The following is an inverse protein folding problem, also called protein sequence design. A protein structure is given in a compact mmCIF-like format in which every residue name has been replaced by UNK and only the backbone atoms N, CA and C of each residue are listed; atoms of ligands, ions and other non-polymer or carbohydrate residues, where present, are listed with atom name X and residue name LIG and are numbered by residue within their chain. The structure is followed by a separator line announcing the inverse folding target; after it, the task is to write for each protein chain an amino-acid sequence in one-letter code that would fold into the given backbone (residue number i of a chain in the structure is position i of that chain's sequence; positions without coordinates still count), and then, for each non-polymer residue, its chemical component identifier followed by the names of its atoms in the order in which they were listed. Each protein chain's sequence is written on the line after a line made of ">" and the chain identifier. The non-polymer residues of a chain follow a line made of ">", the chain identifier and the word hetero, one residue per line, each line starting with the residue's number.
data_IF_381241181504
#
_entry.id   IF_381241181504
#
_cell.length_a   1.000
_cell.length_b   1.000
_cell.length_c   1.000
_cell.angle_alpha   90.00
_cell.angle_beta   90.00
_cell.angle_gamma   90.00
#
_symmetry.space_group_name_H-M   'P 1'
#
loop_
_entity.id
_entity.type
_entity.pdbx_description
1 polymer ?
#
# COMPACT_ATOMS: atom_id res chain seq x y z
N UNK A 1 -38.80 -25.53 -34.28
CA UNK A 1 -37.75 -24.95 -35.19
C UNK A 1 -37.04 -23.66 -34.62
N UNK A 2 -35.98 -24.35 -34.31
CA UNK A 2 -34.95 -23.39 -33.89
C UNK A 2 -33.92 -23.30 -35.18
N UNK A 3 -34.00 -22.19 -35.31
CA UNK A 3 -32.91 -22.21 -36.46
C UNK A 3 -31.46 -22.16 -36.20
N UNK A 4 -30.65 -22.89 -36.99
CA UNK A 4 -28.70 -22.77 -36.32
C UNK A 4 -28.26 -22.02 -36.69
N UNK A 5 -28.10 -21.26 -36.20
CA UNK A 5 -27.09 -19.76 -36.66
C UNK A 5 -26.37 -19.97 -36.19
N UNK A 6 -24.54 -19.91 -36.61
CA UNK A 6 -23.85 -20.71 -36.11
C UNK A 6 -22.80 -19.84 -35.33
N UNK A 7 -23.65 -18.55 -34.69
CA UNK A 7 -22.70 -17.26 -33.81
C UNK A 7 -23.68 -17.78 -31.95
N UNK A 8 -24.79 -18.99 -31.95
CA UNK A 8 -25.35 -18.78 -30.60
C UNK A 8 -24.70 -19.78 -29.88
N UNK A 9 -23.68 -21.05 -30.31
CA UNK A 9 -22.88 -22.19 -30.04
C UNK A 9 -21.74 -21.13 -28.67
N UNK A 10 -21.06 -20.40 -29.00
CA UNK A 10 -20.06 -19.61 -28.13
C UNK A 10 -20.91 -18.64 -27.32
N UNK A 11 -21.99 -17.66 -27.58
CA UNK A 11 -23.32 -16.90 -26.91
C UNK A 11 -23.61 -17.47 -25.81
N UNK A 12 -24.29 -18.79 -26.43
CA UNK A 12 -24.92 -20.08 -24.79
C UNK A 12 -23.71 -20.32 -24.09
N UNK A 13 -22.53 -20.95 -24.50
CA UNK A 13 -21.49 -20.64 -24.03
C UNK A 13 -21.26 -20.16 -22.70
N UNK A 14 -20.83 -19.08 -23.36
CA UNK A 14 -20.47 -17.80 -22.44
C UNK A 14 -21.70 -17.72 -21.00
N UNK A 15 -23.10 -17.92 -21.72
CA UNK A 15 -24.08 -17.56 -20.75
C UNK A 15 -24.52 -18.78 -19.50
N UNK A 16 -23.59 -19.39 -20.18
CA UNK A 16 -24.27 -20.70 -19.34
C UNK A 16 -22.45 -20.83 -18.45
N UNK A 17 -21.28 -19.95 -18.48
CA UNK A 17 -20.29 -19.90 -17.39
C UNK A 17 -20.66 -18.59 -16.63
N UNK A 18 -21.39 -17.67 -17.20
CA UNK A 18 -22.41 -16.82 -15.96
C UNK A 18 -23.18 -17.65 -15.16
N UNK A 19 -23.72 -18.90 -15.29
CA UNK A 19 -24.64 -19.37 -14.79
C UNK A 19 -26.49 -19.04 -15.26
N UNK A 20 -26.57 -18.94 -16.61
CA UNK A 20 -27.25 -18.70 -17.51
C UNK A 20 -27.48 -19.40 -18.55
N UNK A 21 -28.84 -19.50 -19.33
CA UNK A 21 -29.27 -20.83 -20.39
C UNK A 21 -28.76 -21.86 -19.38
N UNK A 22 -28.98 -22.53 -18.27
CA UNK A 22 -28.34 -24.15 -17.75
C UNK A 22 -29.48 -24.97 -18.17
N UNK A 23 -30.49 -24.67 -18.92
CA UNK A 23 -31.82 -25.27 -19.34
C UNK A 23 -31.20 -26.33 -20.42
N UNK A 24 -31.14 -28.32 -20.13
CA UNK A 24 -30.78 -28.93 -21.14
C UNK A 24 -29.26 -29.34 -21.22
N UNK A 25 -28.68 -29.18 -19.97
CA UNK A 25 -27.48 -29.42 -18.97
C UNK A 25 -27.99 -30.74 -18.44
N UNK A 26 -26.94 -31.52 -18.51
CA UNK A 26 -27.28 -33.12 -18.05
C UNK A 26 -26.68 -32.60 -16.54
N UNK A 27 -26.97 -33.31 -14.92
CA UNK A 27 -26.30 -33.21 -13.96
C UNK A 27 -24.66 -33.60 -13.98
N UNK A 28 -24.20 -34.46 -14.72
CA UNK A 28 -22.83 -34.11 -15.02
C UNK A 28 -22.45 -33.09 -15.85
N UNK A 29 -23.28 -32.69 -16.56
CA UNK A 29 -22.42 -31.38 -17.78
C UNK A 29 -22.80 -29.97 -16.46
N UNK A 30 -23.54 -30.22 -15.30
CA UNK A 30 -23.58 -29.29 -14.93
C UNK A 30 -22.25 -29.02 -13.61
N UNK A 31 -22.17 -30.25 -13.29
CA UNK A 31 -21.01 -30.38 -12.34
C UNK A 31 -19.49 -30.19 -12.90
N UNK A 32 -19.84 -30.44 -14.19
CA UNK A 32 -18.37 -29.57 -14.67
C UNK A 32 -18.04 -28.56 -14.62
N UNK A 33 -19.16 -27.79 -15.25
CA UNK A 33 -19.22 -26.29 -15.58
C UNK A 33 -18.87 -25.48 -14.25
N UNK A 34 -19.60 -26.25 -13.14
CA UNK A 34 -19.28 -26.02 -11.68
C UNK A 34 -17.75 -25.91 -11.06
N UNK A 35 -17.65 -27.51 -11.31
CA UNK A 35 -15.90 -27.26 -10.89
C UNK A 35 -14.93 -27.02 -11.86
N UNK A 36 -15.00 -26.08 -13.33
CA UNK A 36 -14.06 -25.22 -13.93
C UNK A 36 -14.10 -24.27 -13.56
N UNK A 37 -15.46 -23.37 -13.43
CA UNK A 37 -15.80 -21.92 -12.41
C UNK A 37 -15.06 -21.89 -11.54
N UNK A 38 -15.16 -23.33 -10.47
CA UNK A 38 -14.82 -23.15 -8.73
C UNK A 38 -13.20 -23.18 -9.57
N UNK A 39 -12.87 -24.06 -10.22
CA UNK A 39 -10.55 -23.96 -10.48
C UNK A 39 -10.16 -22.37 -10.69
N UNK A 40 -11.48 -22.41 -12.05
CA UNK A 40 -10.42 -20.93 -12.25
C UNK A 40 -10.55 -19.58 -11.26
N UNK A 41 -11.75 -19.62 -10.56
CA UNK A 41 -11.70 -18.66 -9.85
C UNK A 41 -10.93 -18.83 -8.74
N UNK A 42 -10.36 -20.22 -8.00
CA UNK A 42 -9.32 -20.47 -7.09
C UNK A 42 -7.74 -19.54 -7.59
N UNK A 43 -7.87 -20.09 -9.37
CA UNK A 43 -6.69 -19.81 -9.52
C UNK A 43 -6.62 -17.85 -9.82
N UNK A 44 -7.40 -17.67 -10.13
CA UNK A 44 -7.88 -16.16 -10.40
C UNK A 44 -7.71 -15.32 -9.27
N UNK A 45 -7.96 -15.81 -7.83
CA UNK A 45 -7.82 -15.56 -6.73
C UNK A 45 -6.38 -15.10 -5.88
N UNK A 46 -6.24 -16.73 -6.33
CA UNK A 46 -4.65 -16.64 -6.08
C UNK A 46 -3.31 -16.01 -6.99
N UNK A 47 -3.77 -15.90 -8.23
CA UNK A 47 -2.59 -15.19 -8.63
C UNK A 47 -2.93 -13.48 -7.96
N UNK A 48 -4.50 -12.93 -7.89
CA UNK A 48 -4.30 -12.10 -7.62
C UNK A 48 -3.90 -11.66 -6.28
N UNK A 49 -3.46 -12.63 -5.16
CA UNK A 49 -3.37 -12.25 -3.93
C UNK A 49 -1.60 -12.55 -4.12
N UNK A 50 -0.97 -13.17 -4.70
CA UNK A 50 0.17 -13.32 -5.25
C UNK A 50 0.71 -11.73 -6.22
N UNK A 51 0.14 -11.34 -6.83
CA UNK A 51 0.39 -9.94 -7.67
C UNK A 51 0.27 -8.82 -6.10
N UNK A 52 -0.46 -8.60 -5.78
CA UNK A 52 -0.99 -7.88 -4.59
C UNK A 52 0.58 -7.69 -3.27
N UNK A 53 0.58 -9.37 -2.79
CA UNK A 53 1.76 -9.10 -1.99
C UNK A 53 3.08 -8.85 -2.40
N UNK A 54 3.32 -9.27 -3.54
CA UNK A 54 4.55 -9.04 -4.33
C UNK A 54 4.83 -7.60 -5.02
N UNK A 55 3.65 -6.67 -5.25
CA UNK A 55 3.57 -5.32 -5.03
C UNK A 55 3.74 -4.44 -3.25
N UNK A 56 3.17 -5.31 -2.25
CA UNK A 56 3.13 -4.41 -1.31
C UNK A 56 4.64 -4.94 -0.69
N UNK A 57 5.09 -5.95 -1.29
CA UNK A 57 6.62 -6.06 -0.75
C UNK A 57 7.60 -5.17 -1.58
N UNK A 58 7.39 -5.03 -2.89
CA UNK A 58 8.33 -4.26 -3.73
C UNK A 58 8.27 -2.64 -3.37
N UNK A 59 6.67 -2.02 -3.05
CA UNK A 59 6.42 -0.90 -1.78
C UNK A 59 7.50 -0.72 -0.66
N UNK A 60 7.19 -1.74 0.16
CA UNK A 60 7.68 -1.74 1.46
C UNK A 60 10.04 -1.40 1.24
N UNK A 61 9.97 -2.26 0.69
CA UNK A 61 11.34 -2.31 0.41
C UNK A 61 12.22 -0.96 -0.36
N UNK A 62 10.81 -0.61 -1.24
CA UNK A 62 11.32 0.85 -1.47
C UNK A 62 11.31 2.00 -0.51
N UNK A 63 10.45 2.17 0.40
CA UNK A 63 9.94 2.81 1.57
C UNK A 63 11.19 2.58 2.45
N UNK A 64 11.93 1.47 2.54
CA UNK A 64 13.25 1.74 3.51
C UNK A 64 13.96 1.87 2.71
N UNK A 65 14.47 1.78 1.89
CA UNK A 65 15.72 2.38 1.06
C UNK A 65 15.47 3.81 1.17
N UNK A 66 14.64 4.19 1.12
CA UNK A 66 14.16 5.54 1.09
C UNK A 66 14.51 6.26 2.48
N UNK A 67 13.87 5.85 3.19
CA UNK A 67 14.20 6.25 4.46
C UNK A 67 15.64 6.05 4.81
N UNK A 68 16.12 5.16 4.79
CA UNK A 68 17.44 4.97 4.95
C UNK A 68 18.44 6.19 4.45
N UNK A 69 18.27 6.33 3.14
CA UNK A 69 18.69 7.26 2.57
C UNK A 69 18.84 8.84 3.05
N UNK A 70 17.38 8.89 3.21
CA UNK A 70 16.56 10.33 4.19
C UNK A 70 17.63 10.59 5.32
N UNK A 71 17.78 9.30 6.31
CA UNK A 71 18.46 9.56 7.29
C UNK A 71 19.89 9.73 7.43
N UNK A 72 20.62 8.86 5.90
CA UNK A 72 22.07 9.35 5.81
C UNK A 72 22.07 10.77 4.97
N UNK A 73 21.18 11.74 4.88
CA UNK A 73 21.34 12.57 4.08
C UNK A 73 21.21 13.53 4.88
N UNK A 74 20.51 13.31 6.41
CA UNK A 74 19.94 14.09 7.28
C UNK A 74 21.69 14.51 7.62
N UNK A 75 22.17 13.29 7.71
CA UNK A 75 23.30 13.05 9.16
C UNK A 75 24.27 13.94 8.61
N UNK A 76 24.21 13.65 7.23
CA UNK A 76 25.64 14.99 6.19
C UNK A 76 24.75 16.08 6.36
N UNK A 77 23.64 16.95 6.79
CA UNK A 77 23.31 18.07 6.90
C UNK A 77 23.95 18.77 7.85
N UNK A 78 23.82 17.81 8.96
CA UNK A 78 24.31 17.76 10.38
C UNK A 78 25.51 18.36 10.36
N UNK A 79 26.26 17.54 9.66
CA UNK A 79 28.00 17.83 9.46
C UNK A 79 27.84 19.31 9.12
N UNK A 80 27.68 19.38 7.67
CA UNK A 80 28.02 20.68 6.90
C UNK A 80 27.47 21.78 8.00
N UNK A 81 25.99 21.78 8.49
CA UNK A 81 25.44 22.66 9.64
C UNK A 81 26.27 23.11 10.75
N UNK A 82 27.09 21.72 11.01
CA UNK A 82 28.25 22.23 12.14
C UNK A 82 29.46 22.69 12.07
N UNK A 83 30.31 22.61 10.79
CA UNK A 83 31.34 22.95 9.86
C UNK A 83 30.87 24.53 9.47
N UNK A 84 30.23 24.79 9.12
CA UNK A 84 29.84 26.18 8.66
C UNK A 84 29.59 26.89 9.81
N UNK A 85 28.78 26.54 11.12
CA UNK A 85 28.48 26.96 12.01
C UNK A 85 30.37 27.32 12.81
N UNK A 86 31.44 26.60 12.64
CA UNK A 86 32.97 26.69 13.22
C UNK A 86 33.30 27.59 12.08
N UNK A 87 33.39 27.29 10.50
CA UNK A 87 34.35 28.14 10.48
C UNK A 87 33.63 29.68 10.21
N UNK A 88 32.57 29.72 10.53
CA UNK A 88 31.95 31.19 10.72
C UNK A 88 32.48 32.03 11.90
N UNK A 89 32.32 31.26 12.78
CA UNK A 89 32.99 31.77 14.25
C UNK A 89 34.95 31.64 13.95
N UNK A 90 35.17 30.65 13.20
CA UNK A 90 36.81 31.33 12.71
C UNK A 90 36.99 32.56 11.59
N UNK A 91 35.98 32.62 10.94
CA UNK A 91 35.91 33.86 9.90
C UNK A 91 35.82 35.48 10.37
N UNK A 92 34.52 35.04 11.72
CA UNK A 92 33.90 36.35 12.48
C UNK A 92 34.91 36.82 13.82
N UNK A 93 36.10 35.85 14.39
CA UNK A 93 36.32 35.80 15.66
C UNK A 93 37.62 36.70 15.62
N UNK A 94 37.57 37.94 15.18
CA UNK A 94 38.75 38.36 15.29
C UNK A 94 38.16 39.83 14.69
N UNK A 95 37.03 39.98 15.67
CA UNK A 95 37.04 41.95 15.52
C UNK A 95 36.01 42.42 14.48
N UNK A 96 34.74 42.71 15.68
CA UNK A 96 33.99 43.81 15.35
C UNK A 96 32.58 44.01 16.38
N UNK A 97 31.80 44.68 16.79
CA UNK A 97 30.69 44.98 17.67
C UNK A 97 29.40 45.51 16.87
N UNK A 98 28.66 44.54 15.91
CA UNK A 98 27.68 45.34 15.22
C UNK A 98 26.37 44.25 15.29
N UNK A 99 25.13 44.46 16.35
CA UNK A 99 24.48 44.40 16.08
C UNK A 99 23.90 44.88 15.00
N UNK A 100 23.63 44.62 13.76
CA UNK A 100 22.67 44.47 13.35
C UNK A 100 22.31 43.43 11.50
N UNK A 101 21.27 43.45 11.47
CA UNK A 101 20.89 42.07 10.64
C UNK A 101 20.63 40.61 11.29
N UNK A 102 20.23 40.60 11.94
CA UNK A 102 19.62 39.37 12.15
C UNK A 102 18.32 38.87 10.92
N UNK A 103 18.66 38.49 9.65
CA UNK A 103 18.51 38.09 8.50
C UNK A 103 17.62 36.32 8.87
N UNK A 104 16.35 36.48 9.53
CA UNK A 104 15.68 35.52 10.26
C UNK A 104 15.26 34.76 8.87
N UNK A 105 16.08 34.19 8.27
CA UNK A 105 15.99 32.67 7.90
C UNK A 105 14.95 31.75 9.03
N UNK A 106 14.64 32.16 9.77
CA UNK A 106 13.45 31.15 10.46
C UNK A 106 12.55 30.47 9.27
N UNK A 107 13.19 29.66 8.48
CA UNK A 107 11.99 28.91 7.93
C UNK A 107 11.31 27.84 8.95
N UNK A 108 10.15 28.74 8.80
CA UNK A 108 8.66 28.22 9.85
C UNK A 108 8.30 26.97 9.61
N UNK A 109 8.92 26.20 9.42
CA UNK A 109 8.23 24.51 9.98
C UNK A 109 8.15 23.96 10.60
N UNK A 110 7.14 23.94 11.79
CA UNK A 110 7.29 23.65 13.17
C UNK A 110 7.19 22.48 13.15
N UNK A 111 8.27 21.59 12.79
CA UNK A 111 8.22 20.56 13.38
C UNK A 111 10.11 20.19 14.42
N UNK A 112 9.55 19.91 15.86
CA UNK A 112 10.56 19.81 16.93
C UNK A 112 11.42 18.94 16.14
N UNK A 113 12.77 18.82 16.05
CA UNK A 113 13.97 17.94 15.23
C UNK A 113 14.20 17.38 16.24
N UNK A 114 13.86 16.86 17.80
CA UNK A 114 14.16 16.05 18.56
C UNK A 114 13.52 14.69 18.47
N UNK A 115 12.51 14.61 17.63
CA UNK A 115 11.42 13.46 17.51
C UNK A 115 11.79 12.66 16.52
N UNK A 116 12.19 11.37 16.23
CA UNK A 116 12.46 10.55 15.41
C UNK A 116 11.21 10.26 14.77
N UNK A 117 11.15 10.53 13.00
CA UNK A 117 9.62 10.15 12.45
C UNK A 117 9.58 8.68 12.25
N UNK A 118 8.61 7.68 12.97
CA UNK A 118 8.60 7.10 12.84
C UNK A 118 7.80 6.19 12.09
N UNK A 119 7.75 6.31 10.92
CA UNK A 119 7.24 5.83 9.48
C UNK A 119 6.53 4.46 9.75
N UNK A 120 5.76 4.01 10.93
CA UNK A 120 5.38 2.76 10.67
C UNK A 120 4.07 2.88 9.96
N UNK A 121 4.53 1.91 9.11
CA UNK A 121 2.77 1.83 7.87
C UNK A 121 2.02 1.13 9.05
N UNK A 122 0.59 1.78 8.88
CA UNK A 122 -0.78 0.79 9.69
C UNK A 122 -0.70 -0.34 9.37
N UNK A 123 -0.49 -1.28 10.24
CA UNK A 123 -1.33 -2.45 10.28
C UNK A 123 -2.26 -2.62 9.94
N UNK A 124 -3.55 -3.76 9.84
CA UNK A 124 -5.04 -3.46 9.86
C UNK A 124 -5.05 -3.90 10.87
N UNK A 125 -5.94 -3.34 12.01
CA UNK A 125 -6.02 -3.70 13.13
C UNK A 125 -7.23 -5.11 12.42
N UNK A 126 -6.80 -6.39 14.14
CA UNK A 126 -7.82 -7.57 13.81
C UNK A 126 -8.71 -6.62 14.45
N UNK A 127 -9.99 -6.71 13.41
CA UNK A 127 -11.63 -6.79 13.93
C UNK A 127 -12.02 -7.36 15.17
N UNK A 128 -12.09 -6.89 16.24
CA UNK A 128 -12.91 -7.07 17.79
C UNK A 128 -13.97 -7.52 17.27
N UNK A 129 -14.21 -9.37 16.80
CA UNK A 129 -15.09 -10.22 17.19
C UNK A 129 -15.73 -9.87 18.03
N UNK A 130 -16.87 -9.18 18.75
CA UNK A 130 -17.72 -9.18 19.70
C UNK A 130 -18.75 -10.31 19.89
N UNK A 131 -17.89 -11.13 21.03
CA UNK A 131 -18.97 -12.47 21.42
C UNK A 131 -20.34 -11.93 21.30
N UNK A 132 -21.34 -12.55 21.21
CA UNK A 132 -22.74 -12.12 21.40
C UNK A 132 -23.08 -12.61 22.75
N UNK A 133 -23.71 -11.38 23.10
CA UNK A 133 -23.93 -10.80 24.91
C UNK A 133 -25.28 -12.47 25.13
N UNK A 134 -25.17 -12.79 25.75
CA UNK A 134 -26.11 -14.23 26.77
C UNK A 134 -27.03 -13.60 26.95
N UNK A 135 -28.65 -13.42 26.14
CA UNK A 135 -29.91 -13.20 27.14
C UNK A 135 -29.98 -14.11 28.08
N UNK A 136 -30.32 -12.81 29.22
CA UNK A 136 -30.69 -13.31 30.37
C UNK A 136 -32.48 -12.98 30.73
N UNK A 137 -32.62 -14.33 30.59
CA UNK A 137 -34.41 -14.73 31.09
C UNK A 137 -34.32 -14.43 32.46
N UNK A 138 -34.94 -13.43 32.53
CA UNK A 138 -36.00 -13.29 34.42
C UNK A 138 -37.25 -12.85 34.04
#
# INVERSE_FOLDING_TARGET
>A
MHDNIPYTSHYYHYRQILGEELFGLSVEELQNLENKLETSLKAIRAKKEQILTDEIKELNQKGNLIHEENIDLYKKLDLIRQENTDLQKRVYGSGSVNETNKTSYKVSNGYDLDTPINLQLSQPEPEKIEAPETMHLG
#
